data_IF_116929269746
#
_entry.id   IF_116929269746
#
_cell.length_a   1.000
_cell.length_b   1.000
_cell.length_c   1.000
_cell.angle_alpha   90.00
_cell.angle_beta   90.00
_cell.angle_gamma   90.00
#
_symmetry.space_group_name_H-M   'P 1'
#
loop_
_entity.id
_entity.type
_entity.pdbx_description
1 polymer ?
#
# COMPACT_ATOMS: atom_id res chain seq x y z
N UNK A 1 29.67 56.73 63.06
CA UNK A 1 27.99 55.33 63.04
C UNK A 1 27.68 55.35 61.83
N UNK A 2 28.07 54.35 61.09
CA UNK A 2 27.66 54.74 59.39
C UNK A 2 26.59 53.12 59.51
N UNK A 3 25.21 53.74 59.23
CA UNK A 3 23.99 52.01 58.95
C UNK A 3 24.52 51.62 57.59
N UNK A 4 24.80 50.55 57.61
CA UNK A 4 24.86 50.24 56.54
C UNK A 4 23.25 49.28 55.91
N UNK A 5 22.76 49.38 55.09
CA UNK A 5 21.30 49.07 54.74
C UNK A 5 21.93 48.04 53.92
N UNK A 6 21.28 46.43 54.10
CA UNK A 6 21.72 45.86 52.89
C UNK A 6 20.55 45.68 52.13
N UNK A 7 20.82 45.82 51.05
CA UNK A 7 20.00 45.71 49.27
C UNK A 7 19.66 43.82 49.37
N UNK A 8 18.36 43.65 49.49
CA UNK A 8 17.62 42.58 49.00
C UNK A 8 17.36 42.27 47.44
N UNK A 9 17.96 41.88 47.10
CA UNK A 9 18.02 41.40 45.50
C UNK A 9 17.12 40.06 45.18
N UNK A 10 15.96 40.40 44.78
CA UNK A 10 14.44 39.62 44.37
C UNK A 10 15.22 39.27 42.94
N UNK A 11 15.58 37.80 43.18
CA UNK A 11 15.57 37.27 41.81
C UNK A 11 14.24 37.06 41.32
N UNK A 12 13.58 37.24 40.59
CA UNK A 12 12.10 37.07 39.75
C UNK A 12 12.80 35.73 38.64
N UNK A 13 12.15 34.78 38.94
CA UNK A 13 12.13 33.08 38.02
C UNK A 13 11.67 33.46 37.23
N UNK A 14 11.63 33.88 36.09
CA UNK A 14 10.67 33.90 34.88
C UNK A 14 10.60 32.36 34.29
N UNK A 15 9.38 31.33 34.77
CA UNK A 15 9.17 30.32 34.51
C UNK A 15 8.31 30.16 32.92
N UNK A 16 9.14 30.01 31.95
CA UNK A 16 8.95 29.99 30.72
C UNK A 16 7.62 28.64 30.45
N UNK A 17 6.55 28.53 30.76
CA UNK A 17 5.52 27.91 30.37
C UNK A 17 5.62 27.19 29.23
N UNK A 18 6.10 25.86 29.04
CA UNK A 18 6.42 25.74 27.73
C UNK A 18 5.32 24.75 27.73
N UNK A 19 3.83 25.69 26.78
CA UNK A 19 2.54 25.24 25.84
C UNK A 19 2.76 24.25 25.56
N UNK A 20 2.05 22.62 26.12
CA UNK A 20 2.16 21.35 25.17
C UNK A 20 1.32 21.95 24.22
N UNK A 21 1.41 21.93 22.74
CA UNK A 21 0.37 21.61 21.69
C UNK A 21 -0.45 20.36 22.16
N UNK A 22 -1.79 20.21 22.14
CA UNK A 22 -2.89 19.57 21.72
C UNK A 22 -1.98 18.47 21.47
N UNK A 23 -2.49 17.23 21.72
CA UNK A 23 -1.89 16.02 21.38
C UNK A 23 -3.31 16.17 19.79
N UNK A 24 -2.00 15.39 18.72
CA UNK A 24 -2.92 15.37 17.64
C UNK A 24 -4.35 13.97 17.53
N UNK A 25 -5.49 14.55 16.90
CA UNK A 25 -6.36 13.86 16.88
C UNK A 25 -6.73 12.19 15.65
N UNK A 26 -6.21 10.98 16.19
CA UNK A 26 -6.02 10.28 14.90
C UNK A 26 -6.86 9.99 14.07
N UNK A 27 -7.85 10.23 14.30
CA UNK A 27 -9.08 9.97 13.22
C UNK A 27 -8.87 11.85 12.49
N UNK A 28 -8.09 12.65 12.66
CA UNK A 28 -7.94 13.61 11.57
C UNK A 28 -6.51 13.31 11.27
N UNK A 29 -5.41 12.74 11.77
CA UNK A 29 -4.68 12.03 11.06
C UNK A 29 -5.05 11.24 9.99
N UNK A 30 -5.58 10.19 9.89
CA UNK A 30 -6.47 9.21 9.56
C UNK A 30 -6.99 9.76 8.10
N UNK A 31 -8.08 10.50 7.96
CA UNK A 31 -8.83 11.57 6.78
C UNK A 31 -7.86 11.97 6.01
N UNK A 32 -6.72 12.75 6.88
CA UNK A 32 -5.50 13.50 5.79
C UNK A 32 -5.04 12.12 4.78
N UNK A 33 -4.94 11.16 5.70
CA UNK A 33 -3.80 10.14 5.21
C UNK A 33 -4.35 9.41 3.82
N UNK A 34 -6.03 9.15 4.18
CA UNK A 34 -6.58 8.80 2.61
C UNK A 34 -6.96 9.93 1.51
N UNK A 35 -6.91 11.03 2.18
CA UNK A 35 -6.74 12.08 1.08
C UNK A 35 -5.30 12.17 -0.05
N UNK A 36 -4.68 12.17 0.97
CA UNK A 36 -2.95 12.14 0.67
C UNK A 36 -2.84 11.01 -0.24
N UNK A 37 -3.28 9.73 0.11
CA UNK A 37 -3.24 8.62 -0.93
C UNK A 37 -3.47 8.76 -2.09
N UNK A 38 -5.20 9.50 -1.90
CA UNK A 38 -6.00 9.60 -2.77
C UNK A 38 -5.99 10.21 -4.42
N UNK A 39 -4.99 11.68 -4.09
CA UNK A 39 -3.86 11.87 -4.69
C UNK A 39 -2.96 11.54 -5.32
N UNK A 40 -1.84 10.77 -4.49
CA UNK A 40 -1.39 9.72 -5.09
C UNK A 40 -1.68 8.52 -6.15
N UNK A 41 -2.43 7.67 -5.53
CA UNK A 41 -2.87 7.17 -6.73
C UNK A 41 -4.09 7.44 -7.70
N UNK A 42 -3.89 8.84 -7.97
CA UNK A 42 -4.74 9.38 -9.07
C UNK A 42 -3.44 9.48 -10.50
N UNK A 43 -2.30 10.00 -9.59
CA UNK A 43 -0.82 9.32 -10.57
C UNK A 43 -0.19 8.49 -10.57
N UNK A 44 -0.98 7.74 -10.07
CA UNK A 44 -0.28 6.29 -10.49
C UNK A 44 -0.35 5.61 -11.81
N UNK A 45 -1.03 5.77 -12.73
CA UNK A 45 -0.91 5.83 -14.23
C UNK A 45 -0.21 6.34 -14.95
N UNK A 46 0.57 7.08 -14.41
CA UNK A 46 1.30 7.94 -14.87
C UNK A 46 3.06 7.84 -15.13
N UNK A 47 3.24 6.37 -14.22
CA UNK A 47 4.41 5.64 -13.87
C UNK A 47 4.15 4.16 -14.68
N UNK A 48 5.45 3.85 -14.99
CA UNK A 48 6.48 2.74 -14.98
C UNK A 48 7.23 2.40 -13.95
N UNK A 49 7.04 0.87 -13.66
CA UNK A 49 7.41 0.58 -12.22
C UNK A 49 8.21 -1.09 -12.86
N UNK A 50 9.09 -1.20 -11.82
CA UNK A 50 9.62 -3.29 -11.77
C UNK A 50 8.70 -3.35 -10.65
N UNK A 51 7.78 -4.08 -10.77
CA UNK A 51 7.11 -5.18 -9.65
C UNK A 51 7.57 -6.81 -10.13
N UNK A 52 8.07 -6.90 -8.55
CA UNK A 52 8.86 -8.77 -8.42
C UNK A 52 7.84 -8.80 -7.66
N UNK A 53 6.68 -10.00 -8.32
CA UNK A 53 5.71 -11.19 -7.32
C UNK A 53 6.52 -12.12 -7.31
N UNK A 54 5.93 -12.84 -5.98
CA UNK A 54 6.60 -14.26 -5.61
C UNK A 54 5.36 -14.59 -4.63
N UNK A 55 4.93 -15.48 -5.59
CA UNK A 55 3.65 -16.55 -4.86
C UNK A 55 4.25 -17.65 -3.92
N UNK A 56 3.93 -18.26 -3.17
CA UNK A 56 4.62 -19.53 -2.66
C UNK A 56 2.90 -19.86 -1.59
N UNK A 57 2.89 -21.06 -2.89
CA UNK A 57 1.96 -21.96 -1.53
C UNK A 57 2.45 -23.37 -1.00
N UNK A 58 1.71 -23.83 -0.38
CA UNK A 58 2.34 -25.19 0.39
C UNK A 58 2.61 -26.20 0.02
N UNK A 59 2.32 -26.43 -1.53
CA UNK A 59 2.61 -27.80 -2.53
C UNK A 59 2.86 -27.60 -3.67
N UNK A 60 3.57 -26.21 -4.15
CA UNK A 60 3.78 -25.74 -5.21
C UNK A 60 5.31 -25.16 -5.02
N UNK A 61 6.53 -25.01 -5.70
CA UNK A 61 8.08 -24.36 -5.51
C UNK A 61 7.54 -23.19 -6.08
N UNK A 62 8.19 -21.84 -5.04
CA UNK A 62 8.17 -20.94 -4.78
C UNK A 62 8.62 -20.34 -6.57
N UNK A 63 7.98 -19.17 -6.83
CA UNK A 63 8.35 -19.04 -8.16
C UNK A 63 7.95 -17.58 -8.04
N UNK A 64 9.23 -16.79 -8.43
CA UNK A 64 9.53 -15.21 -8.51
C UNK A 64 9.32 -14.94 -9.83
N UNK A 65 8.54 -14.19 -10.38
CA UNK A 65 8.14 -12.94 -11.82
C UNK A 65 8.72 -11.39 -11.66
N UNK A 66 9.32 -10.95 -12.26
CA UNK A 66 9.89 -9.53 -12.60
C UNK A 66 8.88 -9.23 -13.62
N UNK A 67 8.27 -8.32 -13.29
CA UNK A 67 7.69 -7.29 -14.48
C UNK A 67 7.92 -5.93 -14.73
N UNK A 68 8.40 -5.29 -16.16
CA UNK A 68 8.06 -3.82 -16.04
C UNK A 68 6.50 -3.81 -16.34
N UNK A 69 5.99 -2.90 -15.54
CA UNK A 69 4.56 -2.46 -15.68
C UNK A 69 4.95 -1.17 -16.50
N UNK A 70 3.93 -1.14 -17.51
CA UNK A 70 3.69 -0.53 -18.51
C UNK A 70 2.49 0.28 -18.53
N UNK A 71 1.83 1.48 -18.65
CA UNK A 71 0.87 1.99 -18.73
C UNK A 71 0.43 1.97 -20.21
N UNK A 72 -0.31 1.31 -21.18
CA UNK A 72 -0.29 1.47 -22.70
C UNK A 72 -1.63 1.56 -23.25
N UNK A 73 -1.51 3.06 -24.12
CA UNK A 73 -3.32 3.37 -24.33
C UNK A 73 -4.86 3.12 -22.95
N UNK A 74 -4.26 3.86 -21.82
CA UNK A 74 -4.98 3.16 -20.65
C UNK A 74 -5.01 2.49 -19.83
N UNK A 75 -4.21 1.11 -19.67
CA UNK A 75 -4.35 0.14 -18.93
C UNK A 75 -3.24 -0.57 -18.54
N UNK A 76 -2.51 -1.26 -17.64
CA UNK A 76 -1.62 -2.15 -17.71
C UNK A 76 -1.10 -2.71 -18.38
N UNK A 77 0.34 -3.25 -18.96
CA UNK A 77 0.91 -4.65 -19.57
C UNK A 77 1.97 -4.85 -18.77
N UNK A 78 1.67 -5.97 -18.14
CA UNK A 78 3.50 -6.81 -17.60
C UNK A 78 4.03 -7.21 -18.34
N UNK A 79 5.07 -6.92 -18.64
CA UNK A 79 6.28 -7.11 -19.20
C UNK A 79 7.43 -8.08 -18.09
N UNK A 80 7.34 -9.71 -18.74
CA UNK A 80 8.30 -10.19 -17.55
C UNK A 80 10.04 -9.68 -18.66
N UNK A 81 10.51 -9.45 -17.07
CA UNK A 81 11.64 -8.90 -17.49
C UNK A 81 12.77 -10.10 -16.85
N UNK A 82 12.22 -10.86 -15.35
CA UNK A 82 12.83 -12.06 -14.78
C UNK A 82 12.01 -13.53 -14.32
N UNK A 83 12.55 -14.20 -14.37
CA UNK A 83 12.17 -15.45 -13.55
C UNK A 83 13.08 -16.07 -12.93
N UNK A 84 12.57 -16.24 -11.47
CA UNK A 84 13.21 -16.69 -10.00
C UNK A 84 14.57 -15.54 -9.64
N UNK A 85 14.26 -14.51 -9.99
CA UNK A 85 15.38 -13.65 -10.29
C UNK A 85 16.56 -13.48 -10.92
N UNK A 86 16.44 -14.45 -12.47
CA UNK A 86 17.07 -14.89 -13.25
C UNK A 86 17.10 -13.82 -14.03
N UNK A 87 17.57 -12.78 -14.76
CA UNK A 87 16.85 -11.91 -16.26
C UNK A 87 17.17 -12.78 -17.19
N UNK A 88 16.05 -12.70 -18.16
CA UNK A 88 15.32 -13.72 -19.19
C UNK A 88 16.67 -13.65 -19.78
N UNK A 89 17.02 -14.78 -20.49
CA UNK A 89 17.37 -15.16 -21.74
C UNK A 89 17.76 -14.35 -23.03
N UNK A 90 18.53 -14.35 -24.09
CA UNK A 90 18.32 -13.35 -25.32
C UNK A 90 17.10 -13.76 -26.27
N UNK A 91 16.89 -15.42 -25.95
CA UNK A 91 15.89 -15.85 -26.93
C UNK A 91 14.39 -15.24 -26.16
N UNK A 92 14.04 -15.74 -24.75
CA UNK A 92 13.11 -14.86 -24.08
C UNK A 92 12.84 -13.67 -23.94
N UNK A 93 13.80 -13.04 -23.80
CA UNK A 93 13.43 -11.17 -24.07
C UNK A 93 13.07 -10.70 -25.38
N UNK A 94 13.42 -11.43 -26.48
CA UNK A 94 12.87 -11.30 -27.53
C UNK A 94 11.52 -11.98 -28.13
N UNK A 95 11.34 -13.13 -27.53
CA UNK A 95 9.95 -13.98 -27.22
C UNK A 95 9.19 -12.51 -26.50
N UNK A 96 9.29 -11.80 -24.93
CA UNK A 96 8.81 -11.01 -24.98
C UNK A 96 8.77 -9.43 -25.37
N UNK A 97 9.51 -9.09 -26.28
CA UNK A 97 9.03 -8.17 -27.13
C UNK A 97 8.32 -8.03 -28.37
N UNK A 98 8.12 -9.66 -28.62
CA UNK A 98 7.04 -9.70 -29.51
C UNK A 98 5.79 -9.74 -28.80
N UNK A 99 5.70 -10.23 -27.70
CA UNK A 99 4.28 -9.79 -27.26
C UNK A 99 4.13 -8.58 -26.76
N UNK A 100 4.79 -7.64 -26.16
CA UNK A 100 4.65 -6.21 -26.18
C UNK A 100 4.11 -5.68 -27.41
N UNK A 101 4.75 -5.93 -28.37
CA UNK A 101 4.96 -5.22 -30.24
C UNK A 101 3.37 -5.96 -30.62
N UNK A 102 3.14 -6.89 -29.99
CA UNK A 102 1.44 -7.61 -30.72
C UNK A 102 0.60 -6.89 -29.59
N UNK A 103 1.20 -6.32 -28.30
CA UNK A 103 0.07 -5.87 -27.83
C UNK A 103 -0.20 -4.58 -27.91
N UNK A 104 0.47 -3.77 -28.13
CA UNK A 104 0.31 -2.28 -28.59
C UNK A 104 -0.23 -2.54 -30.14
N UNK A 105 0.25 -3.05 -30.98
CA UNK A 105 -0.72 -2.85 -32.11
C UNK A 105 -2.13 -3.38 -32.08
N UNK A 106 -2.40 -4.76 -31.19
CA UNK A 106 -3.74 -4.82 -31.14
C UNK A 106 -4.27 -3.35 -30.32
N UNK A 107 -4.37 -3.33 -29.38
CA UNK A 107 -4.15 -2.02 -28.90
C UNK A 107 -4.80 -0.95 -29.60
N UNK A 108 -3.37 -0.53 -30.63
CA UNK A 108 -4.14 0.75 -31.46
C UNK A 108 -4.99 -0.06 -32.57
N UNK A 109 -5.59 -1.14 -32.97
CA UNK A 109 -6.08 -1.62 -33.83
C UNK A 109 -7.64 -2.10 -33.02
N UNK A 110 -7.39 -2.16 -31.89
CA UNK A 110 -9.18 -2.20 -31.07
C UNK A 110 -10.05 -1.35 -31.61
N UNK A 111 -11.34 -1.62 -31.32
CA UNK A 111 -12.35 -1.16 -31.62
C UNK A 111 -12.92 -0.09 -30.77
N UNK A 112 -13.47 0.86 -30.56
CA UNK A 112 -14.09 1.90 -29.60
C UNK A 112 -14.72 1.42 -28.19
N UNK A 113 -15.41 0.05 -28.47
CA UNK A 113 -15.75 -0.89 -27.48
C UNK A 113 -14.92 -1.81 -26.84
N UNK A 114 -14.24 -2.41 -27.45
CA UNK A 114 -13.37 -3.14 -26.81
C UNK A 114 -12.11 -2.32 -25.61
N UNK A 115 -12.03 -0.84 -26.28
CA UNK A 115 -11.28 -0.09 -25.54
C UNK A 115 -11.97 0.44 -24.54
N UNK A 116 -12.96 0.86 -24.82
CA UNK A 116 -14.00 0.84 -23.43
C UNK A 116 -14.03 -0.13 -21.98
N UNK A 117 -14.52 -1.19 -23.04
CA UNK A 117 -14.60 -2.12 -21.96
C UNK A 117 -12.92 -2.65 -20.95
N UNK A 118 -11.85 -2.98 -22.09
CA UNK A 118 -10.36 -2.64 -21.35
C UNK A 118 -10.01 -2.10 -20.09
N UNK A 119 -10.57 -0.64 -20.80
CA UNK A 119 -10.03 0.64 -19.78
C UNK A 119 -11.13 0.60 -18.61
N UNK A 120 -12.51 0.30 -18.61
CA UNK A 120 -13.36 -0.11 -17.75
C UNK A 120 -13.41 -1.35 -16.55
N UNK A 121 -13.05 -2.13 -17.20
CA UNK A 121 -12.33 -2.52 -16.12
C UNK A 121 -10.67 -2.81 -15.10
N UNK A 122 -10.63 -1.68 -15.98
CA UNK A 122 -8.79 -1.20 -14.99
C UNK A 122 -9.52 -0.28 -14.19
N UNK A 123 -10.20 0.29 -14.45
CA UNK A 123 -10.98 1.37 -13.72
C UNK A 123 -11.46 1.15 -12.79
N UNK A 124 -12.29 -0.25 -12.79
CA UNK A 124 -12.99 -1.27 -12.01
C UNK A 124 -12.06 -1.53 -10.35
N UNK A 125 -11.24 -2.50 -10.91
CA UNK A 125 -10.05 -2.80 -10.50
C UNK A 125 -9.45 -1.70 -9.03
N UNK A 126 -9.02 -0.95 -9.96
CA UNK A 126 -8.48 0.66 -8.79
C UNK A 126 -9.46 0.88 -8.10
N UNK A 127 -10.81 1.05 -8.73
CA UNK A 127 -12.44 1.66 -7.50
C UNK A 127 -12.78 0.63 -6.60
N UNK A 128 -12.46 -0.38 -7.15
CA UNK A 128 -12.71 -1.42 -5.91
C UNK A 128 -10.93 -1.28 -4.98
N UNK A 129 -10.26 -1.16 -4.88
CA UNK A 129 -8.67 -0.93 -4.19
C UNK A 129 -9.10 0.47 -3.13
N UNK A 130 -9.75 1.65 -4.26
CA UNK A 130 -9.57 2.76 -3.33
C UNK A 130 -10.77 2.53 -2.62
N UNK A 131 -11.86 1.97 -2.92
CA UNK A 131 -12.59 1.78 -1.69
C UNK A 131 -12.90 0.90 -1.06
N UNK A 132 -11.57 -0.18 -0.70
CA UNK A 132 -10.85 -0.78 0.74
C UNK A 132 -10.55 -0.17 1.62
N UNK A 133 -9.64 1.18 0.64
CA UNK A 133 -8.83 2.09 1.58
C UNK A 133 -9.97 2.88 2.41
N UNK A 134 -11.23 3.46 1.59
CA UNK A 134 -12.02 3.98 2.37
C UNK A 134 -12.37 3.20 3.69
N UNK A 135 -13.15 1.92 2.96
CA UNK A 135 -13.65 0.76 4.19
C UNK A 135 -12.85 0.66 5.38
N UNK A 136 -11.64 0.35 4.90
CA UNK A 136 -10.76 0.37 6.42
C UNK A 136 -10.66 1.63 7.18
N UNK A 137 -10.92 2.80 6.84
CA UNK A 137 -10.47 4.51 7.91
C UNK A 137 -11.92 4.12 8.44
N UNK A 138 -13.22 3.42 8.02
CA UNK A 138 -14.19 3.54 8.37
C UNK A 138 -14.36 2.48 9.51
N UNK A 139 -13.80 1.24 9.09
CA UNK A 139 -14.27 0.24 10.38
C UNK A 139 -13.45 -0.07 11.31
N UNK A 140 -12.17 1.56 11.86
CA UNK A 140 -11.31 1.04 12.79
C UNK A 140 -11.94 2.68 13.17
N UNK A 141 -11.27 2.23 14.44
CA UNK A 141 -11.08 3.41 15.31
C UNK A 141 -9.69 3.26 15.69
N UNK A 142 -8.61 4.44 15.44
CA UNK A 142 -7.69 4.68 15.68
C UNK A 142 -7.08 5.72 17.33
N UNK A 143 -5.73 4.72 17.79
CA UNK A 143 -5.91 5.40 18.73
C UNK A 143 -4.07 5.50 18.42
N UNK A 144 -3.68 6.83 19.26
CA UNK A 144 -2.11 7.57 19.33
C UNK A 144 -1.38 6.46 20.10
N UNK A 145 -0.55 5.68 19.55
CA UNK A 145 0.30 4.95 20.54
C UNK A 145 1.82 4.83 20.41
N UNK A 146 1.91 6.79 19.48
CA UNK A 146 3.21 7.45 20.22
C UNK A 146 3.61 7.68 19.30
N UNK A 147 5.14 7.81 18.49
CA UNK A 147 5.60 8.16 17.46
C UNK A 147 7.35 7.54 16.93
N UNK A 148 7.63 7.26 16.01
CA UNK A 148 8.70 6.55 15.72
C UNK A 148 9.10 6.84 14.73
N UNK A 149 10.27 6.69 14.01
CA UNK A 149 11.46 7.44 13.15
C UNK A 149 11.36 5.95 12.20
N UNK A 150 10.96 5.85 11.01
CA UNK A 150 10.63 4.55 10.29
C UNK A 150 10.84 5.14 8.57
N UNK A 151 12.57 4.40 8.24
CA UNK A 151 13.21 4.85 7.09
C UNK A 151 13.18 6.52 6.47
N UNK A 152 13.42 7.04 7.82
CA UNK A 152 13.89 8.36 8.11
C UNK A 152 13.15 9.08 8.03
N UNK A 153 11.57 8.79 7.66
CA UNK A 153 10.66 9.88 8.33
C UNK A 153 9.91 9.77 9.53
N UNK A 154 9.44 10.87 10.49
CA UNK A 154 9.00 10.98 11.51
C UNK A 154 7.13 10.76 11.24
N UNK A 155 7.31 9.45 12.00
CA UNK A 155 5.77 9.13 11.74
C UNK A 155 5.18 9.12 13.12
N UNK A 156 3.61 9.13 13.18
CA UNK A 156 2.67 9.27 14.13
C UNK A 156 2.54 7.79 14.05
N UNK A 157 2.46 7.30 15.16
CA UNK A 157 2.20 5.43 15.19
C UNK A 157 0.70 5.97 15.97
N UNK A 158 0.01 5.15 15.04
CA UNK A 158 -1.23 4.88 15.03
C UNK A 158 -1.72 3.40 15.58
N UNK A 159 -2.29 2.39 16.40
CA UNK A 159 -3.17 1.19 16.89
C UNK A 159 -4.51 1.53 16.04
N UNK A 160 -4.96 0.32 15.45
CA UNK A 160 -6.40 0.21 14.39
C UNK A 160 -6.97 -1.05 15.04
N UNK A 161 -8.05 -0.65 15.90
CA UNK A 161 -9.19 -1.86 16.37
C UNK A 161 -10.31 -1.43 15.76
N UNK A 162 -11.10 -2.47 15.61
CA UNK A 162 -12.08 -2.32 14.90
C UNK A 162 -13.02 -1.65 15.40
N UNK A 163 -14.08 -0.97 14.94
CA UNK A 163 -15.33 -0.41 15.74
C UNK A 163 -16.40 -1.19 16.31
N UNK A 164 -16.73 -1.22 17.47
CA UNK A 164 -17.73 -2.52 17.93
C UNK A 164 -19.43 -1.93 17.13
N UNK A 165 -19.57 -1.14 16.18
CA UNK A 165 -20.49 -0.92 15.49
C UNK A 165 -20.30 -1.17 14.10
N UNK A 166 -19.14 -1.46 13.76
CA UNK A 166 -19.04 -1.64 12.70
C UNK A 166 -19.68 -2.95 11.44
N UNK A 167 -20.77 -2.45 10.67
CA UNK A 167 -21.28 -3.27 9.85
C UNK A 167 -20.59 -3.73 8.83
N UNK A 168 -20.29 -4.76 8.54
CA UNK A 168 -19.73 -5.13 6.63
C UNK A 168 -20.24 -5.43 6.15
N UNK A 169 -20.06 -4.84 4.80
CA UNK A 169 -21.38 -4.62 3.65
C UNK A 169 -20.89 -5.74 2.64
N UNK A 170 -19.44 -6.11 2.36
CA UNK A 170 -19.31 -7.07 1.52
C UNK A 170 -18.37 -8.52 2.40
N UNK A 171 -17.81 -9.20 1.52
CA UNK A 171 -17.25 -10.47 2.56
C UNK A 171 -15.68 -9.76 2.91
N UNK A 172 -14.77 -8.93 2.57
CA UNK A 172 -13.64 -8.42 2.85
C UNK A 172 -14.25 -7.91 3.86
N UNK A 173 -14.71 -6.76 4.10
CA UNK A 173 -15.60 -6.23 5.48
C UNK A 173 -15.34 -7.49 6.79
N UNK A 174 -15.43 -8.59 6.62
CA UNK A 174 -16.13 -9.98 7.43
C UNK A 174 -14.32 -9.48 8.09
N UNK A 175 -13.53 -9.70 6.89
CA UNK A 175 -12.18 -9.69 7.67
C UNK A 175 -11.30 -8.74 8.54
N UNK A 176 -12.08 -7.30 8.23
CA UNK A 176 -11.72 -6.19 9.33
C UNK A 176 -11.89 -6.13 10.10
N UNK A 177 -13.41 -6.34 10.60
CA UNK A 177 -14.34 -6.66 11.81
C UNK A 177 -13.16 -7.35 12.99
N UNK A 178 -12.70 -8.66 12.52
CA UNK A 178 -11.59 -9.15 13.48
C UNK A 178 -10.10 -9.17 13.26
N UNK A 179 -10.18 -8.02 12.35
CA UNK A 179 -8.12 -7.65 12.39
C UNK A 179 -7.65 -6.87 13.59
N UNK A 180 -7.10 -6.40 13.97
CA UNK A 180 -6.13 -5.23 14.34
C UNK A 180 -5.04 -4.48 13.55
N UNK A 181 -4.21 -3.86 13.64
CA UNK A 181 -3.16 -3.10 13.07
C UNK A 181 -2.51 -2.15 14.03
N UNK A 182 -1.40 -1.30 13.07
CA UNK A 182 -0.38 -0.38 13.32
C UNK A 182 -0.30 0.50 12.03
N UNK A 183 -0.41 1.66 12.04
CA UNK A 183 -0.26 2.44 10.64
C UNK A 183 0.75 3.44 11.25
N UNK A 184 1.99 3.81 10.71
CA UNK A 184 2.88 4.78 10.63
C UNK A 184 2.53 6.16 9.57
N UNK A 185 2.34 7.15 9.81
CA UNK A 185 1.79 8.00 9.24
C UNK A 185 2.79 9.04 9.30
N UNK A 186 3.50 9.36 8.08
CA UNK A 186 4.46 10.40 8.17
C UNK A 186 4.16 11.96 8.51
N UNK A 187 4.37 12.77 9.17
CA UNK A 187 3.89 14.24 9.70
C UNK A 187 3.93 14.99 8.98
N UNK A 188 5.24 14.94 8.06
CA UNK A 188 4.99 16.14 7.14
C UNK A 188 4.18 16.48 6.03
N UNK A 189 3.57 14.82 5.33
CA UNK A 189 3.04 14.39 3.98
C UNK A 189 1.59 14.03 4.63
N UNK A 190 1.31 13.43 5.68
CA UNK A 190 0.45 12.57 6.21
C UNK A 190 0.19 11.36 5.16
N UNK A 191 1.24 10.67 4.43
CA UNK A 191 1.22 9.30 3.80
C UNK A 191 1.88 8.31 4.72
N UNK A 192 1.07 7.07 4.49
CA UNK A 192 1.29 5.79 4.91
C UNK A 192 2.89 5.55 4.72
N UNK A 193 3.69 5.63 5.75
CA UNK A 193 4.91 4.85 5.26
C UNK A 193 4.92 3.34 5.78
N UNK A 194 4.25 2.93 6.54
CA UNK A 194 4.08 1.62 6.95
C UNK A 194 2.57 1.03 7.04
N UNK A 195 1.95 0.28 6.90
CA UNK A 195 0.74 -0.44 7.68
C UNK A 195 1.47 -2.35 8.07
N UNK A 196 1.01 -2.57 9.09
CA UNK A 196 0.81 -3.55 9.67
C UNK A 196 -1.05 -4.11 10.21
N UNK A 197 -1.26 -5.35 9.36
CA UNK A 197 -2.43 -5.71 10.51
C UNK A 197 -2.78 -6.98 10.04
N UNK A 198 -3.43 -8.30 10.75
CA UNK A 198 -3.46 -9.64 10.80
C UNK A 198 -5.25 -9.68 11.66
N UNK A 199 -5.07 -10.70 11.33
CA UNK A 199 -6.58 -11.63 12.14
C UNK A 199 -6.52 -12.28 13.35
N UNK A 200 -6.58 -11.97 14.11
CA UNK A 200 -7.39 -11.60 15.41
C UNK A 200 -7.71 -12.86 15.50
N UNK A 201 -9.09 -12.93 15.37
CA UNK A 201 -9.91 -14.02 15.45
C UNK A 201 -10.76 -14.84 14.25
N UNK A 202 -10.90 -15.82 13.92
CA UNK A 202 -11.54 -17.09 12.77
C UNK A 202 -12.52 -16.24 12.07
N UNK A 203 -12.42 -16.03 10.87
CA UNK A 203 -13.28 -15.06 9.72
C UNK A 203 -14.20 -16.92 9.30
N UNK A 204 -15.62 -17.16 9.22
CA UNK A 204 -16.07 -17.90 8.51
C UNK A 204 -16.73 -17.18 7.34
N UNK A 205 -16.34 -18.19 6.36
CA UNK A 205 -17.16 -18.07 5.14
C UNK A 205 -18.27 -19.29 4.79
N UNK A 206 -19.54 -18.71 4.08
CA UNK A 206 -20.22 -19.95 3.26
C UNK A 206 -20.73 -21.12 5.04
N UNK A 207 -20.81 -20.58 5.80
CA UNK A 207 -21.33 -21.33 7.06
C UNK A 207 -19.45 -21.77 7.78
N UNK A 208 -19.71 -23.29 7.84
CA UNK A 208 -18.21 -23.89 8.46
C UNK A 208 -17.59 -24.13 6.85
N UNK A 209 -17.60 -23.91 5.22
CA UNK A 209 -16.77 -24.22 4.46
C UNK A 209 -15.85 -23.96 4.00
N UNK A 210 -15.38 -22.58 4.41
CA UNK A 210 -14.18 -21.94 4.39
C UNK A 210 -13.81 -20.65 5.83
N UNK A 211 -12.63 -20.81 6.22
CA UNK A 211 -12.58 -19.87 7.53
C UNK A 211 -10.70 -19.42 7.11
N UNK A 212 -11.10 -17.75 7.27
CA UNK A 212 -9.68 -17.03 7.62
C UNK A 212 -9.20 -17.36 8.96
N UNK A 213 -7.80 -17.53 9.46
CA UNK A 213 -7.68 -17.19 11.00
C UNK A 213 -6.53 -16.61 11.60
N UNK A 214 -6.41 -16.65 12.93
CA UNK A 214 -4.93 -16.04 13.04
C UNK A 214 -3.87 -16.30 12.52
N UNK A 215 -3.13 -15.40 12.25
CA UNK A 215 -1.65 -15.23 11.55
C UNK A 215 -2.30 -15.28 10.10
N UNK A 216 -3.00 -14.51 9.61
CA UNK A 216 -3.45 -14.22 8.40
C UNK A 216 -3.19 -12.27 8.57
N UNK A 217 -2.18 -11.85 7.94
CA UNK A 217 -1.52 -10.99 7.98
C UNK A 217 -1.33 -10.34 6.75
N UNK A 218 -1.38 -8.72 6.96
CA UNK A 218 -0.63 -7.84 5.41
C UNK A 218 0.46 -6.81 6.20
N UNK A 219 1.46 -6.39 5.37
CA UNK A 219 2.69 -5.82 5.67
C UNK A 219 2.27 -5.09 4.23
N UNK A 220 1.98 -3.72 4.21
CA UNK A 220 2.58 -2.65 3.12
C UNK A 220 3.57 -1.66 3.28
N UNK A 221 4.56 -1.32 2.89
CA UNK A 221 5.53 -0.10 2.86
C UNK A 221 4.91 0.71 1.31
N UNK A 222 5.66 1.85 1.72
CA UNK A 222 5.82 3.14 0.76
C UNK A 222 6.42 3.67 0.85
N UNK A 223 7.30 4.44 -0.27
CA UNK A 223 8.27 5.51 -0.35
C UNK A 223 7.81 6.53 -1.20
N UNK A 224 8.33 8.02 -0.69
CA UNK A 224 8.17 8.79 -1.81
C UNK A 224 9.26 8.73 -3.03
N UNK A 225 8.40 8.87 -4.61
CA UNK A 225 9.00 8.45 -5.49
C UNK A 225 9.43 9.94 -5.97
N UNK A 226 9.93 10.20 -7.65
CA UNK A 226 10.09 11.47 -8.03
C UNK A 226 8.62 12.18 -7.87
N UNK A 227 8.82 13.55 -8.16
CA UNK A 227 7.87 14.49 -7.76
C UNK A 227 6.83 14.50 -6.07
N UNK A 228 7.55 13.68 -5.46
CA UNK A 228 7.01 13.50 -4.06
C UNK A 228 6.04 12.67 -4.14
N UNK A 229 5.26 12.23 -5.39
CA UNK A 229 4.32 11.24 -5.01
C UNK A 229 4.72 10.17 -4.15
N UNK A 230 3.98 9.32 -3.43
CA UNK A 230 4.18 8.32 -2.75
C UNK A 230 3.75 6.79 -3.61
N UNK A 231 4.45 5.57 -3.64
CA UNK A 231 4.22 4.89 -3.89
C UNK A 231 4.46 3.45 -3.35
N UNK A 232 3.92 2.45 -3.33
CA UNK A 232 4.36 1.19 -2.94
C UNK A 232 5.62 0.43 -3.18
N UNK A 233 6.57 0.22 -1.98
CA UNK A 233 7.85 -0.33 -1.85
C UNK A 233 7.30 -1.95 -2.01
N UNK A 234 6.94 -2.33 -1.14
CA UNK A 234 6.58 -3.77 -0.62
C UNK A 234 5.47 -3.94 -0.06
N UNK A 235 4.61 -4.62 -0.11
CA UNK A 235 3.53 -5.68 0.15
C UNK A 235 3.53 -6.73 0.40
N UNK A 236 3.34 -7.40 1.17
CA UNK A 236 3.23 -8.75 1.81
C UNK A 236 2.11 -8.94 2.16
N UNK A 237 1.25 -10.39 2.16
CA UNK A 237 0.19 -11.16 2.25
C UNK A 237 0.42 -12.54 2.78
N UNK A 238 0.32 -12.89 4.01
CA UNK A 238 0.10 -14.26 4.42
C UNK A 238 -1.07 -14.27 5.04
N UNK A 239 -1.91 -15.84 4.12
CA UNK A 239 -2.97 -16.28 4.38
C UNK A 239 -2.60 -17.47 5.06
N UNK A 240 -3.80 -17.84 6.36
CA UNK A 240 -4.13 -19.06 6.81
C UNK A 240 -5.20 -19.23 6.56
N UNK A 241 -5.69 -20.25 5.92
CA UNK A 241 -6.94 -20.44 5.27
C UNK A 241 -7.41 -21.45 5.74
N UNK A 242 -8.96 -22.38 6.05
CA UNK A 242 -8.97 -23.73 5.98
C UNK A 242 -10.25 -24.18 5.09
N UNK A 243 -10.54 -25.06 4.68
CA UNK A 243 -11.94 -25.69 4.39
C UNK A 243 -12.27 -27.01 4.36
N UNK A 244 -13.32 -27.00 4.54
CA UNK A 244 -14.03 -28.21 5.27
C UNK A 244 -13.78 -28.76 6.97
N UNK A 245 -12.68 -27.54 7.34
CA UNK A 245 -11.97 -27.83 8.97
C UNK A 245 -11.18 -29.06 8.34
N UNK A 246 -11.04 -30.13 7.22
CA UNK A 246 -9.75 -31.14 6.89
C UNK A 246 -8.55 -30.49 6.11
N UNK A 247 -8.79 -29.16 5.43
CA UNK A 247 -7.43 -28.72 4.80
C UNK A 247 -7.05 -27.50 5.06
N UNK A 248 -5.58 -27.27 5.43
CA UNK A 248 -5.47 -25.97 5.53
C UNK A 248 -4.63 -25.33 4.54
N UNK A 249 -4.81 -24.37 3.52
CA UNK A 249 -4.11 -24.15 2.71
C UNK A 249 -3.50 -22.31 3.29
N UNK A 250 -2.28 -22.28 3.47
CA UNK A 250 -1.41 -21.17 3.96
C UNK A 250 -0.38 -20.79 2.64
N UNK A 251 -1.26 -19.85 1.97
CA UNK A 251 0.02 -18.94 0.94
C UNK A 251 0.48 -17.64 1.36
N UNK A 252 1.48 -17.70 0.88
CA UNK A 252 2.12 -16.42 0.68
C UNK A 252 2.41 -15.36 -0.36
N UNK A 253 2.40 -13.52 -0.45
CA UNK A 253 2.64 -13.48 -1.63
C UNK A 253 3.25 -12.48 -0.97
N UNK A 254 4.61 -11.90 -1.70
CA UNK A 254 5.57 -11.24 -1.43
C UNK A 254 5.89 -10.13 -2.63
N UNK A 255 4.89 -8.60 -2.65
CA UNK A 255 5.27 -8.23 -3.80
C UNK A 255 6.41 -6.67 -3.58
N UNK A 256 7.23 -6.34 -4.54
CA UNK A 256 8.12 -5.48 -4.22
C UNK A 256 8.38 -4.47 -5.68
N UNK A 257 7.76 -3.48 -5.53
CA UNK A 257 8.02 -2.31 -6.24
C UNK A 257 9.17 -1.44 -6.26
N UNK A 258 9.60 -1.06 -7.44
CA UNK A 258 11.00 -0.42 -7.67
C UNK A 258 11.22 0.45 -8.45
N UNK A 259 12.08 1.55 -8.90
CA UNK A 259 12.32 1.64 -9.85
C UNK A 259 11.10 2.85 -10.95
N UNK A 260 10.75 3.40 -10.78
CA UNK A 260 9.65 4.08 -10.41
C UNK A 260 9.63 5.22 -11.74
N UNK A 261 9.16 5.40 -12.45
CA UNK A 261 9.88 6.35 -13.88
C UNK A 261 8.23 6.94 -14.71
N UNK A 262 8.41 8.29 -14.34
CA UNK A 262 7.31 8.53 -15.68
C UNK A 262 7.49 8.09 -16.95
N UNK A 263 5.88 7.42 -17.50
CA UNK A 263 5.66 6.85 -18.42
C UNK A 263 6.53 8.16 -19.51
N UNK A 264 7.21 7.35 -20.42
CA UNK A 264 7.41 7.96 -21.46
C UNK A 264 6.16 7.99 -22.47
N UNK A 265 5.79 8.91 -23.45
CA UNK A 265 4.66 8.65 -24.44
C UNK A 265 5.00 7.54 -25.53
N UNK A 266 3.61 7.17 -25.57
CA UNK A 266 3.85 5.58 -26.03
C UNK A 266 4.57 5.55 -27.43
N UNK A 267 5.22 6.35 -28.57
CA UNK A 267 5.78 6.52 -29.68
C UNK A 267 7.57 6.68 -29.17
N UNK A 268 7.82 6.85 -27.80
CA UNK A 268 9.33 6.77 -27.38
C UNK A 268 9.56 5.58 -26.72
N UNK A 269 8.52 4.67 -26.40
CA UNK A 269 8.77 3.50 -25.68
C UNK A 269 9.28 2.57 -27.17
N UNK A 270 8.99 2.48 -28.20
CA UNK A 270 9.51 1.67 -29.38
C UNK A 270 10.51 2.11 -29.49
N UNK A 271 10.98 3.23 -29.65
CA UNK A 271 12.25 3.62 -30.22
C UNK A 271 13.48 3.18 -29.11
N UNK A 272 13.56 2.88 -27.36
CA UNK A 272 14.24 2.91 -26.32
C UNK A 272 14.57 1.40 -26.51
N UNK A 273 13.75 0.45 -27.18
CA UNK A 273 14.23 -0.88 -27.21
C UNK A 273 14.77 -1.20 -28.55
N UNK A 274 15.05 -0.06 -29.35
CA UNK A 274 16.05 -0.64 -30.81
C UNK A 274 17.53 -0.08 -29.99
#
# INVERSE_FOLDING_TARGET
>A
MDFVRPAVLLVIASGTAVAFAPAPNPQEIVRKSVEAIKEDWAEAPKYSYLERDVESKRDRPRMAKTYRVLMIDGSPYNLVTAINDEPLSPDEKAAEQRKLEREIEKRRNESERERRKRIAKYTKERDHDHQMLQEMADAFEFHLDGEATVDGHACWVLAAEPKPDYEPTNHEGRVLREMKGTLWVDKATNQWVKVHAEVVKPVSFFGFLAKVGPGTAFDLEQEPVANGVWFPKRFDVQVKASALGLFSENSNENDSYRDYQPMPQASALLQSTK
#
